data_IF_621059165715
#
_entry.id   IF_621059165715
#
_cell.length_a   1.000
_cell.length_b   1.000
_cell.length_c   1.000
_cell.angle_alpha   90.00
_cell.angle_beta   90.00
_cell.angle_gamma   90.00
#
_symmetry.space_group_name_H-M   'P 1'
#
loop_
_entity.id
_entity.type
_entity.pdbx_description
1 polymer ?
#
# COMPACT_ATOMS: atom_id res chain seq x y z
N UNK A 1 -32.43 -7.00 -3.81
CA UNK A 1 -31.62 -7.28 -5.53
C UNK A 1 -32.16 -5.94 -6.20
N UNK A 2 -33.09 -5.23 -6.93
CA UNK A 2 -33.28 -4.18 -6.98
C UNK A 2 -33.00 -3.19 -6.71
N UNK A 3 -32.65 -3.07 -5.05
CA UNK A 3 -31.50 -1.95 -4.59
C UNK A 3 -30.49 -1.95 -4.31
N UNK A 4 -29.98 -3.46 -3.96
CA UNK A 4 -28.97 -3.26 -4.53
C UNK A 4 -28.16 -3.29 -5.98
N UNK A 5 -28.62 -3.16 -7.31
CA UNK A 5 -28.47 -3.02 -7.82
C UNK A 5 -28.43 -1.53 -7.95
N UNK A 6 -29.44 -1.02 -7.89
CA UNK A 6 -29.23 0.94 -7.70
C UNK A 6 -28.48 1.22 -6.69
N UNK A 7 -28.08 0.82 -5.85
CA UNK A 7 -27.38 1.56 -4.69
C UNK A 7 -25.66 1.16 -5.40
N UNK A 8 -25.42 -0.11 -5.83
CA UNK A 8 -24.23 -0.71 -6.42
C UNK A 8 -23.96 0.51 -7.55
N UNK A 9 -24.67 0.84 -8.56
CA UNK A 9 -24.55 1.82 -9.36
C UNK A 9 -24.58 2.99 -8.96
N UNK A 10 -25.17 3.28 -7.62
CA UNK A 10 -25.23 5.10 -7.66
C UNK A 10 -24.13 5.01 -6.61
N UNK A 11 -23.74 4.36 -5.74
CA UNK A 11 -22.63 5.03 -4.90
C UNK A 11 -21.30 4.89 -5.07
N UNK A 12 -20.75 4.67 -6.40
CA UNK A 12 -19.80 4.70 -7.27
C UNK A 12 -19.80 6.39 -8.35
N UNK A 13 -20.82 6.81 -8.37
CA UNK A 13 -21.49 7.60 -8.98
C UNK A 13 -22.53 9.18 -8.87
N UNK A 14 -21.99 9.38 -7.67
CA UNK A 14 -22.74 10.55 -7.18
C UNK A 14 -22.28 11.51 -7.89
N UNK A 15 -23.29 12.01 -9.36
CA UNK A 15 -22.83 13.41 -10.21
C UNK A 15 -23.39 14.45 -9.74
N UNK A 16 -24.17 14.75 -8.47
CA UNK A 16 -24.44 15.86 -7.79
C UNK A 16 -24.95 15.87 -6.25
N UNK A 17 -24.71 16.45 -5.41
CA UNK A 17 -25.03 16.70 -3.40
C UNK A 17 -26.43 15.56 -3.87
N UNK A 18 -27.15 16.64 -4.89
CA UNK A 18 -28.64 16.39 -4.78
C UNK A 18 -29.29 14.97 -4.91
N UNK A 19 -28.61 14.10 -5.90
CA UNK A 19 -28.84 12.93 -6.23
C UNK A 19 -28.04 12.00 -4.51
N UNK A 20 -26.79 12.33 -3.93
CA UNK A 20 -27.06 11.93 -2.63
C UNK A 20 -27.79 11.90 -1.94
N UNK A 21 -28.53 13.49 -1.43
CA UNK A 21 -29.05 13.64 -0.72
C UNK A 21 -31.06 12.80 -1.12
N UNK A 22 -31.14 12.47 -1.76
CA UNK A 22 -32.52 12.31 -2.47
C UNK A 22 -32.25 10.28 -1.71
N UNK A 23 -30.88 9.95 -1.97
CA UNK A 23 -30.90 8.56 -1.75
C UNK A 23 -30.77 8.18 -0.20
N UNK A 24 -30.13 9.36 0.35
CA UNK A 24 -30.24 9.29 1.91
C UNK A 24 -31.20 9.94 2.47
N UNK A 25 -32.34 10.63 1.74
CA UNK A 25 -34.38 10.69 2.52
C UNK A 25 -34.75 9.60 1.90
N UNK A 26 -34.60 8.51 1.22
CA UNK A 26 -35.22 7.23 0.55
C UNK A 26 -34.57 6.49 2.33
N UNK A 27 -33.43 6.10 2.40
CA UNK A 27 -33.06 5.42 3.19
C UNK A 27 -33.14 6.04 4.81
N UNK A 28 -33.05 7.02 5.20
CA UNK A 28 -33.52 7.32 6.37
C UNK A 28 -35.56 6.99 6.63
N UNK A 29 -36.28 6.83 5.46
CA UNK A 29 -37.47 6.15 5.53
C UNK A 29 -38.02 4.54 5.92
N UNK A 30 -36.68 4.31 5.45
CA UNK A 30 -36.39 2.79 5.95
C UNK A 30 -36.11 2.08 7.39
N UNK A 31 -36.53 0.99 7.80
CA UNK A 31 -36.10 1.07 9.03
C UNK A 31 -35.75 -0.55 8.89
N UNK A 32 -34.54 -1.44 10.13
CA UNK A 32 -33.91 -2.57 9.82
C UNK A 32 -33.55 -2.82 8.76
N UNK A 33 -32.36 -2.18 8.30
CA UNK A 33 -31.86 -2.51 6.50
C UNK A 33 -29.66 -2.53 7.49
N UNK A 34 -29.60 -3.62 6.56
CA UNK A 34 -27.74 -3.67 6.75
C UNK A 34 -27.09 -2.89 5.82
N UNK A 35 -26.27 -1.41 6.44
CA UNK A 35 -25.63 -0.68 6.19
C UNK A 35 -23.90 -1.71 5.81
N UNK A 36 -23.19 -1.62 4.91
CA UNK A 36 -22.02 -2.71 4.49
C UNK A 36 -21.23 -1.31 4.16
N UNK A 37 -20.01 -0.99 4.78
CA UNK A 37 -19.16 -0.06 4.32
C UNK A 37 -17.10 -0.89 4.01
N UNK A 38 -17.29 -1.05 3.05
CA UNK A 38 -15.82 -1.70 2.36
C UNK A 38 -14.64 -0.20 2.59
N UNK A 39 -13.43 -1.08 2.22
CA UNK A 39 -12.20 0.06 3.09
C UNK A 39 -12.45 0.85 4.04
N UNK A 40 -13.15 0.27 4.98
CA UNK A 40 -13.66 1.48 5.96
C UNK A 40 -12.54 2.51 6.84
N UNK A 41 -11.38 1.78 6.65
CA UNK A 41 -10.34 2.29 7.18
C UNK A 41 -9.79 3.63 6.27
N UNK A 42 -9.63 3.73 5.45
CA UNK A 42 -10.44 5.04 4.69
C UNK A 42 -11.48 5.90 4.55
N UNK A 43 -12.08 6.19 5.85
CA UNK A 43 -12.98 6.89 5.86
C UNK A 43 -12.76 8.03 6.69
N UNK A 44 -13.43 9.16 6.20
CA UNK A 44 -13.32 10.76 6.17
C UNK A 44 -14.21 10.94 7.42
N UNK A 45 -14.15 11.48 8.75
CA UNK A 45 -14.72 12.15 9.72
C UNK A 45 -16.51 12.06 9.33
N UNK A 46 -16.60 13.30 7.93
CA UNK A 46 -17.76 13.29 7.50
C UNK A 46 -18.27 12.31 7.16
N UNK A 47 -18.18 11.65 6.40
CA UNK A 47 -18.64 9.94 6.45
C UNK A 47 -19.29 9.25 7.45
N UNK A 48 -17.98 9.23 8.26
CA UNK A 48 -18.38 8.70 9.85
C UNK A 48 -19.42 9.25 10.38
N UNK A 49 -19.69 10.44 10.47
CA UNK A 49 -21.19 11.12 10.97
C UNK A 49 -21.95 10.70 10.26
N UNK A 50 -22.26 10.60 8.75
CA UNK A 50 -23.05 10.28 8.34
C UNK A 50 -23.32 9.05 8.82
N UNK A 51 -22.42 8.18 8.45
CA UNK A 51 -22.92 6.68 8.82
C UNK A 51 -23.38 6.58 10.08
N UNK A 52 -23.07 6.92 11.02
CA UNK A 52 -23.38 7.12 12.09
C UNK A 52 -24.91 7.74 12.71
N UNK A 53 -25.25 8.44 11.30
CA UNK A 53 -26.43 9.44 11.91
C UNK A 53 -26.96 8.69 11.17
N UNK A 54 -26.94 8.18 10.46
CA UNK A 54 -27.60 7.19 8.93
C UNK A 54 -28.28 6.06 10.20
N UNK A 55 -27.44 5.15 10.94
CA UNK A 55 -28.18 4.39 11.55
C UNK A 55 -28.68 4.28 12.77
N UNK A 56 -28.48 6.07 13.23
CA UNK A 56 -29.90 5.92 14.84
C UNK A 56 -30.72 6.35 14.35
N UNK A 57 -31.14 7.05 12.91
CA UNK A 57 -32.10 7.28 12.48
C UNK A 57 -32.81 5.34 12.31
N UNK A 58 -32.14 5.17 11.09
CA UNK A 58 -33.04 4.59 10.60
C UNK A 58 -32.76 2.89 11.70
N UNK A 59 -32.50 2.64 12.70
CA UNK A 59 -32.10 1.43 13.44
C UNK A 59 -30.95 0.52 12.12
N UNK A 60 -30.61 0.89 11.30
CA UNK A 60 -29.54 0.18 10.56
C UNK A 60 -28.20 -0.80 11.40
N UNK A 61 -28.24 -2.16 11.34
CA UNK A 61 -27.19 -2.55 11.58
C UNK A 61 -25.60 -2.07 10.26
N UNK A 62 -24.86 -1.77 11.44
CA UNK A 62 -23.59 -0.97 10.22
C UNK A 62 -22.59 -2.74 10.53
N UNK A 63 -21.71 -3.01 9.13
CA UNK A 63 -21.00 -3.76 9.22
C UNK A 63 -19.75 -2.92 8.17
N UNK A 64 -18.74 -2.74 8.94
CA UNK A 64 -17.72 -2.20 8.20
C UNK A 64 -16.62 -3.08 8.15
N UNK A 65 -15.87 -3.22 7.30
CA UNK A 65 -14.92 -4.12 6.88
C UNK A 65 -13.83 -2.61 5.87
N UNK A 66 -12.77 -3.56 6.42
CA UNK A 66 -11.39 -3.13 6.69
C UNK A 66 -9.66 -3.45 6.79
N UNK A 67 -8.66 -2.99 6.61
CA UNK A 67 -7.43 -3.37 7.17
C UNK A 67 -6.44 -1.62 7.62
N UNK A 68 -6.59 -1.81 8.72
CA UNK A 68 -5.90 -0.80 8.86
C UNK A 68 -4.71 -0.77 8.60
N UNK A 69 -4.16 -1.63 8.45
CA UNK A 69 -2.03 -1.65 7.63
C UNK A 69 -2.24 -1.35 6.53
N UNK A 70 -3.65 -0.98 5.84
CA UNK A 70 -3.26 -0.73 4.67
C UNK A 70 -4.32 1.07 4.49
N UNK A 71 -4.44 1.74 5.90
CA UNK A 71 -4.80 3.09 5.99
C UNK A 71 -3.62 4.03 5.07
N UNK A 72 -3.45 4.48 4.23
CA UNK A 72 -2.98 5.46 3.50
C UNK A 72 -3.10 6.26 2.55
N UNK A 73 -3.80 6.78 3.18
CA UNK A 73 -5.17 8.37 2.92
C UNK A 73 -4.93 9.33 3.67
N UNK A 74 -4.19 9.00 4.86
CA UNK A 74 -4.57 10.58 5.97
C UNK A 74 -4.35 11.66 4.94
N UNK A 75 -3.54 12.32 4.33
CA UNK A 75 -3.49 13.36 3.25
C UNK A 75 -4.81 13.56 2.44
N UNK A 76 -6.03 12.99 2.30
CA UNK A 76 -7.10 12.71 1.31
C UNK A 76 -8.10 13.15 2.75
N UNK A 77 -7.75 13.02 4.50
CA UNK A 77 -8.70 13.15 5.14
C UNK A 77 -9.41 12.19 5.91
N UNK A 78 -9.06 10.30 5.67
CA UNK A 78 -8.65 9.40 6.25
C UNK A 78 -8.36 9.60 7.51
N UNK A 79 -8.99 9.21 8.66
CA UNK A 79 -9.04 8.86 9.80
C UNK A 79 -9.21 7.34 10.59
N UNK A 80 -7.74 6.97 10.45
CA UNK A 80 -7.38 5.70 10.84
C UNK A 80 -8.19 5.44 12.24
N UNK A 81 -8.27 6.41 13.34
CA UNK A 81 -9.08 6.12 14.57
C UNK A 81 -10.25 5.99 14.55
N UNK A 82 -11.19 6.17 13.56
CA UNK A 82 -12.57 5.81 13.11
C UNK A 82 -12.71 4.23 12.83
N UNK A 83 -11.80 3.90 12.43
CA UNK A 83 -11.56 2.20 12.49
C UNK A 83 -11.28 1.21 13.68
N UNK A 84 -9.99 2.11 14.12
CA UNK A 84 -9.79 1.05 15.24
C UNK A 84 -10.13 1.52 16.13
N UNK A 85 -11.20 2.22 16.76
CA UNK A 85 -12.20 2.78 17.83
C UNK A 85 -13.46 2.40 17.66
N UNK A 86 -13.98 2.16 16.12
CA UNK A 86 -14.95 1.71 15.71
C UNK A 86 -16.28 1.39 16.95
N UNK A 87 -15.95 0.47 17.32
CA UNK A 87 -17.03 -0.40 18.56
C UNK A 87 -17.07 0.73 19.65
N UNK A 88 -16.01 1.64 20.19
CA UNK A 88 -16.22 2.49 20.77
C UNK A 88 -17.19 3.96 20.90
N UNK A 89 -17.33 3.82 19.51
CA UNK A 89 -17.36 5.34 18.85
C UNK A 89 -18.80 4.88 18.21
N UNK A 90 -19.44 3.31 17.72
CA UNK A 90 -20.33 3.43 17.55
C UNK A 90 -21.44 2.63 18.43
N UNK A 91 -20.62 1.74 19.46
CA UNK A 91 -21.58 1.49 20.36
C UNK A 91 -21.25 -0.63 20.49
N UNK A 92 -22.43 -1.08 21.01
CA UNK A 92 -22.19 -2.46 20.88
C UNK A 92 -22.12 -2.90 19.36
N UNK A 93 -20.98 -4.35 19.61
CA UNK A 93 -21.19 -4.46 18.28
C UNK A 93 -19.99 -5.94 18.57
N UNK A 94 -19.47 -6.91 17.93
CA UNK A 94 -18.86 -7.76 17.39
C UNK A 94 -17.29 -7.22 16.27
N UNK A 95 -16.65 -7.56 16.86
CA UNK A 95 -15.14 -7.53 16.20
C UNK A 95 -14.91 -9.20 15.65
N UNK A 96 -14.85 -8.85 14.06
CA UNK A 96 -14.44 -10.32 13.39
C UNK A 96 -12.93 -10.22 12.98
N UNK A 97 -12.17 -10.82 13.25
CA UNK A 97 -10.93 -10.89 12.13
C UNK A 97 -10.33 -11.90 11.03
N UNK A 98 -10.55 -11.65 10.04
CA UNK A 98 -10.18 -12.43 8.62
C UNK A 98 -8.45 -12.58 9.00
N UNK A 99 -8.06 -13.87 9.29
CA UNK A 99 -7.15 -13.94 9.81
C UNK A 99 -5.76 -15.22 8.69
N UNK A 100 -6.51 -15.41 7.11
CA UNK A 100 -6.58 -16.57 6.06
C UNK A 100 -6.32 -15.27 4.72
N UNK A 101 -5.05 -15.78 4.30
CA UNK A 101 -4.60 -14.97 3.12
C UNK A 101 -4.53 -16.16 2.01
N UNK A 102 -4.64 -15.64 0.26
CA UNK A 102 -3.96 -16.40 -0.63
C UNK A 102 -3.40 -16.16 -1.16
N UNK A 103 -2.93 -14.44 -1.16
CA UNK A 103 -2.11 -13.54 -2.15
C UNK A 103 -0.81 -13.93 -1.86
N UNK A 104 0.20 -13.78 -0.76
CA UNK A 104 1.25 -13.80 -0.65
C UNK A 104 1.38 -15.39 0.20
N UNK A 105 2.96 -15.32 0.09
CA UNK A 105 3.27 -16.71 0.90
C UNK A 105 3.40 -16.14 2.75
N UNK A 106 3.57 -17.45 3.16
CA UNK A 106 3.58 -17.25 4.75
C UNK A 106 4.64 -16.50 5.33
N UNK A 107 6.22 -16.66 4.48
CA UNK A 107 7.20 -15.90 4.70
C UNK A 107 7.30 -14.15 4.62
N UNK A 108 6.62 -14.05 3.41
CA UNK A 108 6.68 -12.86 3.01
C UNK A 108 5.48 -11.76 3.88
N UNK A 109 4.45 -12.11 4.40
CA UNK A 109 3.29 -11.70 5.18
C UNK A 109 4.20 -11.92 6.89
N UNK A 110 4.86 -13.20 7.36
CA UNK A 110 5.46 -12.51 8.57
C UNK A 110 6.71 -11.36 8.41
N UNK A 111 7.28 -11.35 7.96
CA UNK A 111 8.92 -9.97 7.56
C UNK A 111 7.35 -8.74 7.23
N UNK A 112 6.40 -8.73 6.50
CA UNK A 112 5.71 -7.45 6.36
C UNK A 112 4.90 -7.29 7.33
N UNK A 113 3.99 -7.90 7.82
CA UNK A 113 3.37 -7.71 9.22
C UNK A 113 4.17 -7.51 10.21
N UNK A 114 5.40 -8.55 10.85
CA UNK A 114 6.33 -7.92 11.06
C UNK A 114 6.43 -6.79 11.44
N UNK A 115 6.78 -5.99 10.43
CA UNK A 115 7.28 -4.71 10.41
C UNK A 115 6.26 -3.96 10.32
N UNK A 116 5.04 -3.90 9.51
CA UNK A 116 3.63 -2.73 9.86
C UNK A 116 3.33 -2.61 11.58
N UNK A 117 3.21 -4.07 11.93
CA UNK A 117 2.81 -4.28 13.17
C UNK A 117 4.08 -3.69 14.30
N UNK A 118 5.25 -3.07 14.00
CA UNK A 118 6.32 -2.31 14.81
C UNK A 118 5.33 -0.60 15.69
N UNK A 119 4.66 -0.26 14.96
CA UNK A 119 3.86 0.29 15.30
C UNK A 119 2.57 0.13 16.21
N UNK A 120 2.67 0.26 17.45
CA UNK A 120 1.94 -0.30 18.50
C UNK A 120 0.70 0.07 18.44
N UNK A 121 -0.19 1.31 17.84
CA UNK A 121 -1.46 1.74 17.24
C UNK A 121 -2.07 0.98 16.33
N UNK A 122 -1.48 0.24 15.60
CA UNK A 122 -1.72 -1.11 14.92
C UNK A 122 -2.65 -2.13 15.14
N UNK A 123 -3.67 -2.40 14.89
CA UNK A 123 -4.73 -3.60 15.36
C UNK A 123 -3.29 -4.96 15.19
N UNK A 124 -3.25 -5.67 16.27
CA UNK A 124 -2.22 -7.07 16.10
C UNK A 124 -3.06 -8.43 15.26
N UNK A 125 -2.49 -8.43 14.03
CA UNK A 125 -3.08 -9.85 13.47
C UNK A 125 -2.09 -10.22 13.62
N UNK A 126 -2.62 -11.89 12.93
CA UNK A 126 -1.37 -13.02 12.89
C UNK A 126 -2.36 -13.50 11.31
N UNK A 127 -1.37 -13.37 10.43
CA UNK A 127 -1.94 -13.64 8.90
C UNK A 127 -1.36 -15.24 8.75
N UNK A 128 -2.13 -15.94 8.19
CA UNK A 128 -1.94 -17.41 7.89
C UNK A 128 -2.04 -17.48 6.79
N UNK A 129 -1.35 -18.26 5.68
CA UNK A 129 -1.16 -18.26 4.17
C UNK A 129 -0.49 -20.11 3.86
N UNK A 130 -1.64 -20.72 2.76
CA UNK A 130 -1.22 -21.97 2.54
C UNK A 130 0.06 -21.88 1.83
N UNK A 131 0.44 -20.80 1.25
CA UNK A 131 1.38 -20.66 0.15
C UNK A 131 3.09 -20.89 0.73
N UNK A 132 3.84 -21.13 0.76
CA UNK A 132 5.35 -20.88 1.15
C UNK A 132 6.10 -20.66 0.18
N UNK A 133 7.28 -19.71 0.30
CA UNK A 133 8.13 -19.42 -0.80
C UNK A 133 9.21 -18.84 0.07
N UNK A 134 10.52 -19.20 -0.26
CA UNK A 134 12.15 -19.70 -0.01
C UNK A 134 12.60 -17.85 -0.83
N UNK A 135 13.22 -17.18 0.27
CA UNK A 135 13.59 -15.81 -0.28
C UNK A 135 12.53 -15.00 -0.73
N UNK A 136 11.48 -14.77 0.02
CA UNK A 136 10.29 -13.98 -0.80
C UNK A 136 10.52 -12.10 -0.95
N UNK A 137 11.72 -11.97 -0.60
CA UNK A 137 12.30 -10.72 -0.85
C UNK A 137 13.65 -10.86 -1.08
N UNK A 138 14.08 -10.06 -2.66
CA UNK A 138 15.52 -10.22 -2.39
C UNK A 138 15.48 -8.81 -3.02
N UNK A 139 16.67 -8.65 -2.59
CA UNK A 139 17.77 -6.96 -2.38
C UNK A 139 18.87 -7.69 -3.88
N UNK A 140 18.36 -6.17 -4.46
CA UNK A 140 19.36 -6.52 -5.36
C UNK A 140 20.09 -4.29 -5.53
N UNK A 141 21.56 -4.43 -4.84
CA UNK A 141 22.10 -3.40 -4.90
C UNK A 141 22.02 -2.70 -6.19
N UNK A 142 22.38 -1.27 -6.61
CA UNK A 142 23.36 -0.41 -7.75
C UNK A 142 24.23 0.58 -7.01
N UNK A 143 25.01 0.76 -7.80
CA UNK A 143 26.19 1.94 -7.56
C UNK A 143 25.46 3.08 -7.91
N UNK A 144 25.20 4.06 -7.14
CA UNK A 144 25.00 5.06 -7.47
C UNK A 144 25.84 6.52 -7.19
N UNK A 145 26.91 5.99 -7.33
CA UNK A 145 28.18 7.11 -7.87
C UNK A 145 27.99 7.70 -8.98
N UNK A 146 28.31 6.84 -9.74
CA UNK A 146 28.46 7.17 -11.32
C UNK A 146 26.33 7.06 -12.05
N UNK A 147 25.98 8.14 -12.68
CA UNK A 147 24.71 7.69 -13.81
C UNK A 147 23.86 6.72 -12.70
N UNK A 148 23.36 6.91 -11.68
CA UNK A 148 22.44 6.20 -10.73
C UNK A 148 21.60 5.88 -11.60
N UNK A 149 20.48 6.78 -12.50
CA UNK A 149 19.45 5.73 -13.09
C UNK A 149 19.82 5.17 -14.02
N UNK A 150 20.60 5.15 -14.81
CA UNK A 150 21.26 4.12 -15.56
C UNK A 150 21.42 2.97 -14.89
N UNK A 151 22.36 2.60 -13.65
CA UNK A 151 22.66 1.83 -13.36
C UNK A 151 21.17 1.06 -12.80
N UNK A 152 20.29 1.88 -12.18
CA UNK A 152 19.37 1.35 -11.79
C UNK A 152 18.35 0.71 -12.31
N UNK A 153 18.25 1.26 -14.03
CA UNK A 153 17.71 0.63 -15.45
C UNK A 153 18.67 -0.65 -15.50
N UNK A 154 19.51 -0.64 -15.42
CA UNK A 154 19.97 -1.91 -15.41
C UNK A 154 19.62 -3.43 -14.65
N UNK A 155 19.76 -2.56 -13.41
CA UNK A 155 19.50 -3.51 -12.28
C UNK A 155 18.18 -4.35 -12.60
N UNK A 156 16.99 -2.92 -12.51
CA UNK A 156 15.60 -3.82 -13.36
C UNK A 156 15.89 -4.55 -14.45
N UNK A 157 16.31 -4.53 -15.14
CA UNK A 157 16.31 -4.67 -16.19
C UNK A 157 16.72 -6.53 -16.32
N UNK A 158 18.12 -6.45 -15.14
CA UNK A 158 18.34 -8.19 -14.66
C UNK A 158 17.45 -8.44 -13.80
N UNK A 159 16.79 -7.96 -12.68
CA UNK A 159 15.51 -8.35 -12.43
C UNK A 159 14.81 -9.09 -13.07
N UNK A 160 13.83 -8.41 -13.90
CA UNK A 160 13.09 -8.82 -15.48
C UNK A 160 13.36 -10.33 -15.60
N UNK A 161 14.96 -10.19 -16.12
CA UNK A 161 15.32 -11.39 -16.77
C UNK A 161 15.59 -12.54 -15.89
N UNK A 162 15.59 -12.33 -14.50
CA UNK A 162 15.58 -12.95 -13.47
C UNK A 162 13.86 -14.08 -13.15
N UNK A 163 13.20 -13.27 -13.52
CA UNK A 163 11.58 -13.07 -12.80
C UNK A 163 10.77 -14.20 -13.89
N UNK A 164 11.89 -13.93 -15.50
CA UNK A 164 11.55 -14.10 -16.74
C UNK A 164 12.39 -15.40 -16.44
N UNK A 165 13.24 -15.80 -16.01
CA UNK A 165 13.85 -17.29 -16.22
C UNK A 165 13.44 -18.39 -14.89
N UNK A 166 13.02 -17.78 -13.81
CA UNK A 166 12.12 -18.62 -12.55
C UNK A 166 11.00 -18.78 -13.20
N UNK A 167 9.43 -17.37 -12.91
CA UNK A 167 8.21 -17.74 -13.18
C UNK A 167 7.83 -17.78 -14.72
N UNK A 168 8.46 -17.44 -15.78
CA UNK A 168 8.06 -17.12 -17.41
C UNK A 168 7.93 -15.88 -17.86
N UNK A 169 8.09 -15.54 -18.98
CA UNK A 169 7.63 -14.34 -19.48
C UNK A 169 6.27 -13.68 -19.29
N UNK A 170 5.71 -14.22 -19.33
CA UNK A 170 4.00 -14.21 -19.03
C UNK A 170 3.44 -13.14 -18.07
N UNK A 171 3.98 -13.64 -17.31
CA UNK A 171 4.10 -13.63 -15.52
C UNK A 171 4.11 -11.77 -15.38
N UNK A 172 3.02 -11.01 -14.45
CA UNK A 172 2.64 -9.87 -14.51
C UNK A 172 3.95 -9.22 -13.10
N UNK A 173 4.69 -7.84 -14.07
CA UNK A 173 5.58 -7.60 -13.56
C UNK A 173 5.25 -6.34 -12.85
N UNK A 174 4.86 -5.84 -11.72
CA UNK A 174 4.61 -4.89 -11.44
C UNK A 174 5.93 -3.73 -11.18
N UNK A 175 6.64 -2.52 -11.38
CA UNK A 175 7.48 -1.52 -10.84
C UNK A 175 6.52 -0.53 -9.93
N UNK A 176 7.06 -0.22 -8.56
CA UNK A 176 6.09 0.43 -7.72
C UNK A 176 7.69 1.37 -7.38
N UNK A 177 7.33 2.93 -7.74
CA UNK A 177 7.76 4.00 -7.25
C UNK A 177 6.90 4.79 -6.09
N UNK A 178 7.56 5.88 -5.15
CA UNK A 178 6.92 5.99 -4.50
C UNK A 178 5.85 7.48 -5.20
N UNK A 179 7.02 7.75 -6.42
CA UNK A 179 5.95 9.16 -7.05
C UNK A 179 6.11 8.87 -8.97
N UNK A 180 5.37 9.26 -9.65
CA UNK A 180 5.37 9.29 -11.16
C UNK A 180 6.42 9.44 -11.54
N UNK A 181 7.36 10.49 -10.92
CA UNK A 181 8.53 10.90 -11.30
C UNK A 181 9.55 9.89 -11.72
N UNK A 182 9.31 9.11 -10.69
CA UNK A 182 10.46 7.47 -10.31
C UNK A 182 10.61 7.04 -12.15
N UNK A 183 9.45 6.65 -12.58
CA UNK A 183 9.33 6.16 -13.46
C UNK A 183 10.10 7.22 -15.17
N UNK A 184 9.16 8.46 -14.79
CA UNK A 184 9.60 9.02 -15.74
C UNK A 184 11.36 9.55 -16.19
N UNK A 185 12.17 9.47 -14.70
CA UNK A 185 13.71 9.53 -14.58
C UNK A 185 14.32 8.17 -15.07
N UNK A 186 13.13 6.77 -15.27
CA UNK A 186 13.60 5.68 -15.96
C UNK A 186 13.82 5.84 -17.17
N UNK A 187 12.55 6.22 -17.86
CA UNK A 187 12.22 6.92 -19.76
C UNK A 187 13.46 7.58 -20.43
N UNK A 188 14.05 8.05 -19.32
CA UNK A 188 15.10 9.20 -19.91
C UNK A 188 16.40 8.51 -19.79
N UNK A 189 16.92 6.97 -19.54
CA UNK A 189 17.78 6.46 -19.89
C UNK A 189 17.57 5.19 -21.21
N UNK A 190 16.44 5.22 -21.94
CA UNK A 190 16.20 4.57 -23.24
C UNK A 190 16.28 3.21 -22.59
N UNK A 191 16.46 2.44 -21.61
CA UNK A 191 15.79 1.17 -21.21
C UNK A 191 14.31 0.71 -21.46
N UNK A 192 13.77 1.68 -20.93
CA UNK A 192 12.40 1.48 -20.94
C UNK A 192 11.11 2.87 -21.62
N UNK A 193 10.25 2.39 -22.22
CA UNK A 193 9.30 2.81 -22.73
C UNK A 193 8.24 2.88 -22.43
N UNK A 194 7.44 3.95 -22.04
CA UNK A 194 6.31 4.22 -21.81
C UNK A 194 5.20 4.11 -22.96
N UNK A 195 3.92 2.87 -22.43
CA UNK A 195 2.80 2.26 -22.93
C UNK A 195 1.57 2.86 -22.74
N UNK A 196 0.15 3.06 -23.21
CA UNK A 196 -0.78 3.65 -22.61
C UNK A 196 -1.78 2.79 -21.66
N UNK A 197 -1.66 3.19 -20.60
CA UNK A 197 -2.37 2.80 -19.29
C UNK A 197 -1.61 1.74 -18.35
N UNK A 198 -0.60 2.93 -18.16
CA UNK A 198 0.89 2.33 -17.29
C UNK A 198 1.52 1.49 -17.63
N UNK A 199 1.65 0.93 -19.01
CA UNK A 199 2.23 -0.25 -19.12
C UNK A 199 3.51 0.35 -19.26
N UNK A 200 4.54 -0.87 -19.46
CA UNK A 200 6.22 -0.21 -19.52
C UNK A 200 6.45 -1.18 -20.39
N UNK A 201 7.25 -0.74 -21.80
CA UNK A 201 8.12 -1.76 -22.58
C UNK A 201 9.88 -1.76 -22.22
N UNK A 202 10.14 -2.85 -21.61
CA UNK A 202 11.59 -3.12 -21.47
C UNK A 202 12.12 -2.87 -23.09
N UNK A 203 13.33 -2.28 -23.25
CA UNK A 203 14.15 -2.77 -24.71
C UNK A 203 14.95 -4.03 -24.46
N UNK A 204 15.00 -4.35 -23.73
CA UNK A 204 15.62 -5.73 -23.32
C UNK A 204 14.71 -7.02 -23.61
N UNK A 205 13.65 -6.92 -22.89
CA UNK A 205 12.57 -7.81 -22.61
C UNK A 205 11.11 -7.31 -23.14
N UNK A 206 10.93 -6.98 -24.89
CA UNK A 206 9.95 -6.74 -25.07
C UNK A 206 8.74 -7.42 -25.37
N UNK A 207 9.00 -8.45 -24.34
CA UNK A 207 7.55 -9.48 -24.46
C UNK A 207 7.12 -9.29 -22.88
N UNK A 208 7.75 -9.18 -21.95
CA UNK A 208 7.51 -9.06 -20.62
C UNK A 208 6.35 -8.17 -20.44
N UNK A 209 5.35 -8.43 -19.31
CA UNK A 209 4.12 -8.02 -18.95
C UNK A 209 4.40 -7.12 -17.84
N UNK A 210 4.57 -6.16 -18.05
CA UNK A 210 5.21 -5.04 -16.98
C UNK A 210 4.30 -3.70 -16.82
N UNK A 211 4.13 -3.65 -15.85
CA UNK A 211 3.21 -2.17 -15.52
C UNK A 211 3.99 -1.23 -14.49
N UNK A 212 3.99 0.01 -14.42
CA UNK A 212 4.48 1.18 -13.29
C UNK A 212 3.33 1.17 -12.74
N UNK A 213 3.39 1.64 -11.20
CA UNK A 213 2.34 2.46 -10.58
C UNK A 213 3.07 3.13 -9.00
N UNK A 214 2.64 4.07 -8.76
CA UNK A 214 2.85 4.49 -7.30
C UNK A 214 2.71 3.75 -6.40
N UNK A 215 3.22 3.53 -5.37
CA UNK A 215 2.96 3.08 -3.65
C UNK A 215 1.19 2.76 -3.80
N UNK A 216 0.46 3.96 -3.81
CA UNK A 216 -0.45 4.60 -3.53
C UNK A 216 -1.60 3.92 -4.43
N UNK A 217 -1.00 4.41 -5.60
CA UNK A 217 -1.87 3.69 -6.61
C UNK A 217 -1.98 2.49 -6.99
N UNK A 218 -1.20 1.90 -5.80
CA UNK A 218 -1.05 0.02 -6.36
C UNK A 218 -2.37 -0.66 -5.23
N UNK A 219 -2.53 0.35 -4.53
CA UNK A 219 -3.38 -0.31 -3.25
C UNK A 219 -4.51 -1.21 -3.97
N UNK A 220 -5.16 -2.12 -3.27
CA UNK A 220 -6.33 -2.84 -4.12
C UNK A 220 -5.99 -3.91 -5.30
N UNK A 221 -4.73 -3.94 -5.83
CA UNK A 221 -4.17 -4.61 -7.41
C UNK A 221 -3.22 -5.76 -6.36
N UNK A 222 -2.95 -6.94 -7.34
CA UNK A 222 -2.48 -8.20 -6.68
C UNK A 222 -1.02 -8.40 -8.46
N UNK A 223 -0.22 -8.46 -8.89
CA UNK A 223 0.52 -8.73 -9.60
C UNK A 223 1.51 -9.99 -9.04
N UNK A 224 2.08 -10.83 -10.09
CA UNK A 224 3.25 -12.11 -9.95
C UNK A 224 4.15 -11.65 -9.37
N UNK A 225 4.59 -10.71 -9.44
CA UNK A 225 5.83 -10.29 -8.75
C UNK A 225 6.15 -8.75 -9.20
N UNK A 226 6.30 -8.31 -7.81
CA UNK A 226 6.76 -6.88 -7.63
C UNK A 226 8.52 -6.22 -7.56
N UNK A 227 8.71 -5.34 -8.18
CA UNK A 227 10.01 -4.39 -7.83
C UNK A 227 9.75 -3.21 -7.60
N UNK A 228 10.50 -2.91 -6.42
CA UNK A 228 10.51 -1.49 -6.06
C UNK A 228 11.86 -0.69 -6.10
N UNK A 229 10.99 0.33 -6.93
CA UNK A 229 12.57 1.54 -7.65
C UNK A 229 12.73 2.25 -7.22
N UNK A 230 12.20 2.88 -5.26
CA UNK A 230 12.54 3.99 -5.23
C UNK A 230 12.95 4.02 -3.30
N UNK A 231 13.62 2.73 -3.35
CA UNK A 231 13.77 2.19 -1.87
C UNK A 231 15.34 3.06 -1.49
N UNK A 232 15.29 4.47 -1.71
CA UNK A 232 16.58 5.39 -0.90
C UNK A 232 16.51 6.49 0.11
N UNK A 233 17.64 6.85 0.97
CA UNK A 233 17.37 7.70 1.74
C UNK A 233 17.38 8.39 1.38
N UNK A 234 16.25 9.72 1.87
CA UNK A 234 16.07 10.87 1.34
C UNK A 234 15.29 11.74 1.16
N UNK A 235 14.74 12.89 1.19
CA UNK A 235 13.82 13.63 0.83
C UNK A 235 12.65 13.42 -0.14
N UNK A 236 13.12 12.78 -1.44
CA UNK A 236 11.90 12.36 -1.96
C UNK A 236 12.07 10.22 -1.90
N UNK A 237 12.49 10.03 -0.62
CA UNK A 237 12.82 8.28 -1.07
C UNK A 237 11.70 7.66 -0.48
N UNK A 238 11.43 6.55 0.05
CA UNK A 238 11.15 5.75 0.59
C UNK A 238 11.56 4.94 1.93
N UNK A 239 11.36 5.82 2.92
CA UNK A 239 9.75 6.85 3.28
C UNK A 239 10.30 8.59 2.92
N UNK A 240 9.31 8.69 2.49
CA UNK A 240 9.40 10.33 2.28
C UNK A 240 9.46 10.93 3.59
N UNK A 241 10.07 12.01 3.19
CA UNK A 241 11.17 12.88 4.32
C UNK A 241 10.50 13.90 4.18
N UNK A 242 9.45 14.35 3.53
CA UNK A 242 8.83 15.67 3.26
C UNK A 242 7.79 15.91 4.52
N UNK A 243 7.38 16.75 5.00
CA UNK A 243 7.06 17.06 6.13
C UNK A 243 5.65 17.45 5.61
N UNK A 244 4.64 17.31 6.26
CA UNK A 244 3.37 18.13 6.01
C UNK A 244 3.17 19.34 6.13
N UNK A 245 2.21 20.03 5.39
CA UNK A 245 2.32 21.71 6.06
C UNK A 245 1.42 21.48 7.42
N UNK A 246 2.07 22.42 7.72
CA UNK A 246 1.37 22.64 9.47
C UNK A 246 -0.08 22.67 9.50
N UNK A 247 -0.51 23.54 8.50
CA UNK A 247 -2.06 23.20 8.72
C UNK A 247 -3.08 21.91 8.29
N UNK A 248 -2.61 20.90 7.67
CA UNK A 248 -2.71 19.73 7.26
C UNK A 248 -3.04 18.85 9.15
N UNK A 249 -1.57 19.82 10.05
CA UNK A 249 -1.82 18.54 11.34
C UNK A 249 -2.99 18.94 12.32
N UNK A 250 -3.61 20.17 11.56
CA UNK A 250 -5.12 20.33 12.35
C UNK A 250 -6.08 19.53 11.73
N UNK A 251 -6.14 18.74 10.75
CA UNK A 251 -7.21 18.62 10.18
C UNK A 251 -6.72 16.91 10.14
N UNK A 252 -6.03 16.47 10.17
CA UNK A 252 -5.22 15.03 10.33
C UNK A 252 -5.05 14.58 11.15
N UNK A 253 -5.66 13.48 11.65
CA UNK A 253 -5.44 12.47 13.04
C UNK A 253 -4.41 11.30 13.02
N UNK A 254 -2.96 11.57 12.85
CA UNK A 254 -2.23 10.92 13.10
C UNK A 254 -1.89 10.44 14.33
N UNK A 255 -1.54 9.14 14.68
CA UNK A 255 -0.34 8.83 15.66
C UNK A 255 0.49 9.31 15.71
N UNK A 256 0.93 10.12 16.14
CA UNK A 256 2.50 10.83 15.81
C UNK A 256 3.43 9.85 16.94
N UNK A 257 3.20 8.83 17.49
CA UNK A 257 4.16 7.74 18.37
C UNK A 257 5.09 7.24 17.55
N UNK A 258 4.73 6.94 16.27
CA UNK A 258 5.52 6.10 15.44
C UNK A 258 6.11 7.25 14.25
N UNK A 259 7.61 7.54 14.10
CA UNK A 259 8.15 7.55 12.85
C UNK A 259 7.37 7.33 11.69
N UNK A 260 7.28 8.09 10.61
CA UNK A 260 6.72 7.49 9.41
C UNK A 260 5.69 6.31 9.30
N UNK A 261 4.83 6.67 10.16
CA UNK A 261 3.46 5.63 10.09
C UNK A 261 2.79 5.73 9.15
N UNK A 262 2.15 6.39 8.11
CA UNK A 262 1.50 5.90 7.23
C UNK A 262 2.62 5.78 5.78
N UNK A 263 3.78 5.86 6.04
CA UNK A 263 4.46 5.62 4.87
C UNK A 263 5.13 4.21 5.14
N UNK A 264 5.39 3.80 6.43
CA UNK A 264 5.38 2.10 7.05
C UNK A 264 3.81 1.11 6.61
N UNK A 265 2.68 2.15 6.64
CA UNK A 265 1.45 1.15 5.82
C UNK A 265 1.91 1.36 4.39
N UNK A 266 1.83 2.23 3.79
CA UNK A 266 2.41 2.50 2.57
C UNK A 266 3.49 1.47 1.68
N UNK A 267 4.90 0.87 2.91
CA UNK A 267 5.39 0.00 2.05
C UNK A 267 4.90 -1.43 2.83
N UNK A 268 4.12 -1.70 3.48
CA UNK A 268 3.60 -2.52 3.87
C UNK A 268 2.44 -3.16 2.77
N UNK A 269 2.20 -2.35 2.23
CA UNK A 269 1.15 -2.19 0.86
C UNK A 269 1.78 -2.32 -0.41
N UNK A 270 2.55 -1.87 -0.47
CA UNK A 270 3.36 -1.89 -1.73
C UNK A 270 4.36 -3.39 -1.56
N UNK A 271 5.15 -3.71 -0.80
CA UNK A 271 4.90 -5.46 -0.34
C UNK A 271 3.90 -6.08 -0.53
N UNK A 272 3.01 -6.33 -0.08
CA UNK A 272 1.92 -7.19 -0.53
C UNK A 272 1.33 -7.12 -1.77
N UNK A 273 1.45 -6.26 -2.76
CA UNK A 273 1.23 -6.34 -3.88
C UNK A 273 1.78 -7.28 -4.78
N UNK A 274 2.52 -8.04 -4.19
CA UNK A 274 3.02 -9.17 -5.19
C UNK A 274 2.07 -10.71 -5.06
N UNK A 275 2.09 -11.70 -5.24
CA UNK A 275 1.35 -13.30 -5.43
C UNK A 275 2.78 -14.26 -5.51
N UNK A 276 3.91 -14.07 -5.58
CA UNK A 276 5.22 -14.51 -5.52
C UNK A 276 6.33 -13.71 -4.68
N UNK A 277 7.56 -13.35 -5.28
CA UNK A 277 8.96 -12.30 -4.67
C UNK A 277 8.21 -10.86 -5.37
N UNK A 278 9.18 -10.64 -3.54
CA UNK A 278 9.38 -8.65 -4.00
C UNK A 278 10.67 -8.66 -4.47
N UNK A 279 11.23 -7.70 -5.43
CA UNK A 279 12.57 -7.55 -5.36
C UNK A 279 12.30 -6.19 -5.03
N UNK A 280 13.76 -5.76 -4.62
CA UNK A 280 13.97 -4.17 -3.90
C UNK A 280 15.48 -3.67 -4.32
N UNK A 281 15.38 -2.74 -5.53
CA UNK A 281 16.40 -2.46 -6.15
C UNK A 281 16.92 -0.64 -5.47
N UNK A 282 18.02 -1.16 -5.39
CA UNK A 282 18.61 0.28 -3.66
C UNK A 282 19.77 0.23 -3.77
N UNK A 283 20.12 1.72 -3.96
CA UNK A 283 21.72 2.58 -3.89
C UNK A 283 22.22 1.77 -2.71
N UNK A 284 23.79 1.70 -3.41
CA UNK A 284 24.87 1.02 -2.28
C UNK A 284 25.05 1.98 -1.31
N UNK A 285 25.15 3.09 -1.39
CA UNK A 285 25.87 4.25 -0.18
C UNK A 285 24.11 4.62 0.52
N UNK A 286 23.23 4.79 0.14
CA UNK A 286 22.05 5.55 0.58
C UNK A 286 20.85 4.76 0.45
N UNK A 287 20.89 3.15 0.96
CA UNK A 287 19.61 2.18 1.05
C UNK A 287 18.74 3.34 2.24
N UNK A 288 17.60 2.72 1.80
CA UNK A 288 16.46 3.06 2.84
C UNK A 288 16.38 2.77 4.06
N UNK A 289 16.31 3.28 5.00
CA UNK A 289 15.97 3.48 6.29
C UNK A 289 15.02 2.57 6.26
N UNK A 290 13.58 1.57 6.22
CA UNK A 290 12.73 0.78 5.61
C UNK A 290 13.68 -0.69 5.51
N UNK A 291 14.35 -0.55 4.44
CA UNK A 291 15.37 -1.79 3.75
C UNK A 291 15.98 -2.01 4.66
N UNK A 292 16.92 -1.20 5.52
CA UNK A 292 17.80 -1.02 6.52
C UNK A 292 17.08 -1.96 7.86
N UNK A 293 16.00 -1.75 8.02
CA UNK A 293 15.13 -1.88 9.19
C UNK A 293 14.66 -3.52 8.80
N UNK A 294 13.98 -4.02 7.67
CA UNK A 294 14.21 -5.03 7.47
C UNK A 294 15.25 -5.99 7.38
N UNK A 295 15.95 -5.58 6.55
CA UNK A 295 17.82 -6.21 6.83
C UNK A 295 17.65 -7.18 8.05
N UNK A 296 18.01 -5.87 9.38
CA UNK A 296 18.42 -6.02 10.84
C UNK A 296 17.07 -7.07 10.97
N UNK A 297 16.04 -6.79 11.42
CA UNK A 297 15.31 -7.79 11.96
C UNK A 297 14.74 -8.73 11.41
N UNK A 298 14.74 -9.07 10.32
CA UNK A 298 14.17 -10.34 9.84
C UNK A 298 15.24 -10.84 9.11
N UNK A 299 16.58 -10.92 9.23
CA UNK A 299 17.85 -11.49 8.35
C UNK A 299 17.94 -11.53 7.34
N UNK A 300 17.38 -10.87 6.24
CA UNK A 300 17.13 -10.83 4.75
C UNK A 300 18.41 -10.77 3.91
N UNK A 301 18.80 -11.96 3.03
CA UNK A 301 19.81 -11.84 2.66
C UNK A 301 20.13 -10.69 2.15
N UNK A 302 21.58 -10.19 1.86
CA UNK A 302 21.97 -9.17 0.96
C UNK A 302 23.32 -8.99 0.96
N UNK A 303 23.78 -7.98 -0.19
CA UNK A 303 25.18 -8.12 -0.37
C UNK A 303 26.06 -7.08 0.25
N UNK A 304 27.23 -7.71 0.73
CA UNK A 304 27.89 -7.32 1.92
C UNK A 304 28.76 -5.74 1.52
N UNK A 305 28.35 -5.39 0.62
CA UNK A 305 28.59 -4.00 0.04
C UNK A 305 27.41 -3.17 -0.06
N UNK A 306 26.15 -2.94 0.90
CA UNK A 306 25.22 -1.80 0.90
C UNK A 306 25.59 -1.33 2.20
N UNK A 307 26.10 0.28 2.38
CA UNK A 307 25.97 0.55 3.37
C UNK A 307 24.73 1.23 4.65
N UNK A 308 25.05 -0.11 5.33
CA UNK A 308 24.64 -0.59 6.93
C UNK A 308 23.98 0.54 7.81
N UNK A 309 24.68 1.45 7.97
CA UNK A 309 24.92 2.94 8.58
C UNK A 309 24.12 3.83 8.22
N UNK A 310 22.70 3.83 8.11
CA UNK A 310 21.54 4.59 8.50
C UNK A 310 21.32 4.64 9.58
N UNK A 311 21.05 6.98 9.88
CA UNK A 311 20.68 6.64 11.26
C UNK A 311 19.94 6.18 11.95
N UNK A 312 19.87 5.67 13.06
CA UNK A 312 18.92 5.51 14.24
C UNK A 312 17.60 6.23 14.28
N UNK A 313 16.62 5.65 14.13
CA UNK A 313 15.28 6.24 13.69
C UNK A 313 14.82 6.73 15.44
N UNK A 314 15.40 5.91 16.22
CA UNK A 314 15.29 5.86 17.41
C UNK A 314 16.23 5.88 18.82
N UNK A 315 17.12 7.08 18.43
CA UNK A 315 18.04 7.84 18.60
C UNK A 315 17.96 9.26 19.10
#
# INVERSE_FOLDING_TARGET
EEIEAKLGETFGRFSSFAQLFKVLMQLSKRKNFTLIIDEFQDIARQRFNLTKRLSEITQAKVVAVGDDWQSIYAFSGSDITLFTRFLDLMGAGTELKITHTYRNSQELIDIAGGFVQKNSAQIRKQLISPKHLDDPIKIVPFDDQFKPMNALAVVIEQIIGEIIDEFGVQRSILLIGRYNYDMHKLYRTGHFEELPGGRVKSEKYPNANISFMTAHSSKGLGYDNVILINMFEGKFGFPCQIEDDPIMKLVTYEDTSMPFAEERRLFYVAMTRTKNRVYIATPKNKPSRFLVELIKDFNIPHADDINMQVVDLFS
#
